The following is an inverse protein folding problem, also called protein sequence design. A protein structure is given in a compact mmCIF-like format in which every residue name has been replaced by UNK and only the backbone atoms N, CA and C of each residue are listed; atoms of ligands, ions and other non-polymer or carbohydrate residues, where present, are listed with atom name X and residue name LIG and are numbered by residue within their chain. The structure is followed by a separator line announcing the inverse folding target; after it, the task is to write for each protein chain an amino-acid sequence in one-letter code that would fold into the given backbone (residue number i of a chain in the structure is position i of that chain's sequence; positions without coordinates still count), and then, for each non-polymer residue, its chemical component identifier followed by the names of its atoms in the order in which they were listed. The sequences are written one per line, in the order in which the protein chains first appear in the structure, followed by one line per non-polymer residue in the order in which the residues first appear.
data_IF_047166342441
#
_entry.id   IF_047166342441
#
_cell.length_a   1.000
_cell.length_b   1.000
_cell.length_c   1.000
_cell.angle_alpha   90.00
_cell.angle_beta   90.00
_cell.angle_gamma   90.00
#
_symmetry.space_group_name_H-M   'P 1'
#
loop_
_entity.id
_entity.type
_entity.pdbx_description
1 polymer ?
#
# COMPACT_ATOMS: atom_id res chain seq x y z
N UNK A 1 9.54 -8.05 33.01
CA UNK A 1 8.46 -6.59 33.17
C UNK A 1 9.34 -5.74 31.94
N UNK A 2 10.40 -4.97 32.84
CA UNK A 2 10.68 -4.02 32.37
C UNK A 2 11.34 -3.92 31.43
N UNK A 3 12.17 -4.59 30.47
CA UNK A 3 12.60 -4.44 29.18
C UNK A 3 11.38 -4.61 28.24
N UNK A 4 9.99 -5.10 27.97
CA UNK A 4 9.16 -5.14 27.45
C UNK A 4 8.74 -3.88 26.97
N UNK A 5 8.20 -3.13 28.52
CA UNK A 5 7.21 -1.62 27.89
C UNK A 5 8.43 -0.78 27.63
N UNK A 6 10.03 -0.58 27.51
CA UNK A 6 10.78 -0.16 27.24
C UNK A 6 10.24 -0.11 25.28
N UNK A 7 11.09 -1.79 25.12
CA UNK A 7 10.70 -1.38 24.08
C UNK A 7 9.46 -1.31 22.99
N UNK A 8 8.09 -1.43 23.58
CA UNK A 8 7.23 -0.91 23.18
C UNK A 8 6.87 0.16 22.96
N UNK A 9 7.17 1.43 23.86
CA UNK A 9 7.46 2.45 24.21
C UNK A 9 8.26 2.98 23.14
N UNK A 10 9.51 2.56 22.49
CA UNK A 10 10.51 2.82 21.63
C UNK A 10 10.28 2.19 20.49
N UNK A 11 9.72 1.40 19.99
CA UNK A 11 9.62 0.50 18.48
C UNK A 11 8.13 1.08 18.01
N UNK A 12 7.32 0.61 18.89
CA UNK A 12 5.95 0.79 18.64
C UNK A 12 4.96 2.43 18.79
N UNK A 13 5.56 2.83 20.11
CA UNK A 13 5.57 4.31 20.16
C UNK A 13 6.17 5.44 19.07
N UNK A 14 7.15 5.93 20.06
CA UNK A 14 7.97 6.66 19.26
C UNK A 14 8.74 7.12 17.54
N UNK A 15 8.56 5.32 17.19
CA UNK A 15 9.10 5.37 16.20
C UNK A 15 8.11 5.44 15.09
N UNK A 16 6.97 5.45 15.28
CA UNK A 16 5.71 5.67 14.53
C UNK A 16 5.25 7.11 14.36
N UNK A 17 5.85 7.95 15.24
CA UNK A 17 5.17 9.61 15.47
C UNK A 17 6.14 10.21 14.24
N UNK A 18 5.70 10.29 13.07
CA UNK A 18 6.55 11.89 12.47
C UNK A 18 7.32 12.84 12.96
N UNK A 19 8.15 13.74 12.17
CA UNK A 19 8.98 14.45 13.03
C UNK A 19 8.13 15.67 13.31
N UNK A 20 6.85 15.83 13.18
CA UNK A 20 5.42 16.78 13.59
C UNK A 20 4.92 16.38 14.68
N UNK A 21 4.85 15.63 14.72
CA UNK A 21 3.64 14.64 15.87
C UNK A 21 5.06 14.38 16.98
N UNK A 22 6.18 13.97 17.04
CA UNK A 22 7.20 14.01 17.74
C UNK A 22 7.34 15.46 18.60
N UNK A 23 7.65 16.41 17.71
CA UNK A 23 7.78 17.79 18.25
C UNK A 23 6.21 18.30 19.18
N UNK A 24 5.42 17.89 18.72
CA UNK A 24 4.12 18.08 19.51
C UNK A 24 4.05 17.23 20.40
N UNK A 25 4.60 16.27 20.50
CA UNK A 25 4.54 15.11 21.83
C UNK A 25 5.60 16.38 22.33
N UNK A 26 6.95 16.26 22.05
CA UNK A 26 7.63 17.06 23.32
C UNK A 26 6.92 18.18 23.89
N UNK A 27 6.43 18.73 23.60
CA UNK A 27 5.49 19.74 23.85
C UNK A 27 4.57 19.59 25.11
N UNK A 28 4.17 18.08 25.26
CA UNK A 28 3.07 17.57 26.30
C UNK A 28 4.07 17.31 27.59
N UNK A 29 5.24 16.45 27.34
CA UNK A 29 5.85 16.18 28.33
C UNK A 29 6.70 16.66 29.56
N UNK A 30 7.00 17.59 29.69
CA UNK A 30 7.16 18.66 30.84
C UNK A 30 6.08 18.68 31.72
N UNK A 31 4.40 18.72 31.27
CA UNK A 31 3.25 18.62 32.46
C UNK A 31 2.71 17.20 32.78
N UNK A 32 3.16 16.42 31.58
CA UNK A 32 3.16 15.01 32.27
C UNK A 32 4.24 14.12 33.00
N UNK A 33 5.45 14.14 32.39
CA UNK A 33 6.57 13.86 33.42
C UNK A 33 7.15 14.72 33.91
N UNK A 34 6.87 16.08 34.30
CA UNK A 34 7.66 17.12 34.99
C UNK A 34 9.59 17.02 34.47
N UNK A 35 9.41 16.83 33.00
CA UNK A 35 10.88 16.71 32.44
C UNK A 35 11.02 18.31 32.12
N UNK A 36 12.06 18.94 32.22
CA UNK A 36 12.67 20.36 31.41
C UNK A 36 12.43 20.48 30.26
N UNK A 37 11.77 21.55 30.00
CA UNK A 37 11.94 21.57 27.72
C UNK A 37 13.31 21.74 27.33
N UNK A 38 14.18 22.40 28.38
CA UNK A 38 15.73 22.16 27.65
C UNK A 38 16.31 21.04 27.48
N UNK A 39 15.72 19.84 28.05
CA UNK A 39 16.10 18.56 27.64
C UNK A 39 15.55 17.55 27.10
N UNK A 40 14.42 18.35 26.45
CA UNK A 40 14.14 17.73 25.57
C UNK A 40 13.91 18.12 24.06
N UNK A 41 14.34 19.18 23.61
CA UNK A 41 14.88 20.28 22.12
C UNK A 41 15.30 19.50 21.56
N UNK A 42 16.54 18.88 22.10
CA UNK A 42 17.65 18.30 21.41
C UNK A 42 17.36 16.54 21.45
N UNK A 43 16.64 15.85 22.33
CA UNK A 43 16.31 14.91 22.39
C UNK A 43 15.63 13.95 21.20
N UNK A 44 16.79 13.03 20.78
CA UNK A 44 16.07 11.61 19.47
C UNK A 44 15.30 11.00 20.37
N UNK A 45 14.26 10.41 19.72
CA UNK A 45 13.42 9.26 19.97
C UNK A 45 13.67 8.17 21.09
N UNK A 46 14.96 7.35 21.19
CA UNK A 46 15.75 7.01 21.95
C UNK A 46 16.02 7.97 23.21
N UNK A 47 15.95 8.81 23.32
CA UNK A 47 17.10 9.52 24.35
C UNK A 47 15.71 10.03 25.05
N UNK A 48 14.47 10.48 24.47
CA UNK A 48 13.57 10.57 24.84
C UNK A 48 12.99 9.79 26.25
N UNK A 49 12.47 8.52 25.32
CA UNK A 49 11.89 7.13 25.89
C UNK A 49 12.82 6.95 27.29
N UNK A 50 14.40 6.94 27.28
CA UNK A 50 15.03 7.32 28.36
C UNK A 50 14.85 7.98 29.66
N UNK A 51 14.71 9.49 29.31
CA UNK A 51 14.13 10.35 29.98
C UNK A 51 12.62 10.38 30.61
N UNK A 52 11.81 9.22 29.80
CA UNK A 52 10.14 9.33 30.39
C UNK A 52 10.22 8.27 31.65
N UNK A 53 11.44 7.46 31.05
CA UNK A 53 11.44 6.10 31.77
C UNK A 53 11.73 6.85 33.46
N UNK A 54 13.54 7.22 33.10
CA UNK A 54 13.97 7.95 34.40
C UNK A 54 12.90 8.75 35.19
N UNK A 55 12.52 9.25 34.76
CA UNK A 55 11.28 10.46 35.44
C UNK A 55 10.04 9.34 36.13
N UNK A 56 9.12 8.46 35.57
CA UNK A 56 8.29 7.55 35.99
C UNK A 56 8.08 6.19 36.26
N UNK A 57 9.36 5.50 35.71
CA UNK A 57 9.57 4.35 35.47
C UNK A 57 8.53 3.31 34.30
N UNK A 58 9.01 2.82 33.75
CA UNK A 58 8.74 2.06 32.20
C UNK A 58 6.75 1.58 32.48
N UNK A 59 5.86 1.65 33.34
CA UNK A 59 4.57 1.34 32.87
C UNK A 59 4.38 2.28 33.16
N UNK A 60 4.55 3.41 33.98
CA UNK A 60 3.64 5.08 34.07
C UNK A 60 3.91 5.70 33.05
N UNK A 61 5.27 5.34 32.54
CA UNK A 61 5.83 6.14 31.58
C UNK A 61 4.77 5.58 29.72
N UNK A 62 4.56 4.39 29.77
CA UNK A 62 4.20 3.76 28.60
C UNK A 62 2.59 4.02 28.76
N UNK A 63 2.15 4.34 30.35
CA UNK A 63 0.37 4.81 30.13
C UNK A 63 0.35 6.23 30.15
N UNK A 64 1.33 7.12 30.36
CA UNK A 64 1.14 8.69 30.51
C UNK A 64 1.39 8.93 28.84
N UNK A 65 2.36 8.37 27.96
CA UNK A 65 2.42 8.30 26.47
C UNK A 65 1.03 7.67 25.87
N UNK A 66 0.51 7.00 26.23
CA UNK A 66 -1.08 6.52 26.10
C UNK A 66 -1.86 8.03 26.37
N UNK A 67 -1.74 8.56 27.07
CA UNK A 67 -2.40 9.89 27.97
C UNK A 67 -2.20 10.84 26.66
N UNK A 68 -1.18 11.13 26.31
CA UNK A 68 -0.58 12.42 25.05
C UNK A 68 -1.00 12.10 23.86
N UNK A 69 -0.90 10.27 23.40
CA UNK A 69 -1.22 10.77 21.82
C UNK A 69 -2.43 10.32 21.82
N UNK A 70 -3.92 10.19 22.61
CA UNK A 70 -5.36 10.73 22.63
C UNK A 70 -5.17 12.12 22.49
N UNK A 71 -4.45 12.86 23.09
CA UNK A 71 -4.60 14.42 23.70
C UNK A 71 -3.99 14.83 21.91
N UNK A 72 -2.96 14.27 21.13
CA UNK A 72 -3.10 14.54 20.11
C UNK A 72 -3.11 14.26 19.38
N UNK A 73 -4.64 13.34 19.27
CA UNK A 73 -5.29 12.71 18.14
C UNK A 73 -5.03 11.59 17.49
N UNK A 74 -3.47 11.26 17.60
CA UNK A 74 -3.20 10.21 17.40
C UNK A 74 -3.90 8.69 18.09
N UNK A 75 -5.10 8.56 17.92
CA UNK A 75 -5.73 7.57 18.41
C UNK A 75 -5.30 6.06 17.64
N UNK A 76 -5.25 6.03 16.84
CA UNK A 76 -5.01 4.67 16.19
C UNK A 76 -3.33 4.12 17.26
N UNK A 77 -2.40 5.19 17.33
CA UNK A 77 -0.90 4.62 17.86
C UNK A 77 -1.47 4.60 19.11
N UNK A 78 -2.08 5.15 19.71
CA UNK A 78 -2.81 5.31 21.33
C UNK A 78 -3.09 4.12 21.53
N UNK A 79 -4.10 3.50 20.82
CA UNK A 79 -4.77 1.97 20.50
C UNK A 79 -3.86 1.06 20.58
N UNK A 80 -3.02 0.95 19.75
CA UNK A 80 -2.10 -0.01 18.97
C UNK A 80 -1.11 0.14 20.50
N UNK A 81 -0.49 1.10 21.59
CA UNK A 81 0.44 0.76 22.47
C UNK A 81 -0.65 0.35 23.51
N UNK A 82 -1.77 0.71 23.97
CA UNK A 82 -2.92 0.03 24.71
C UNK A 82 -2.57 -1.30 24.80
N UNK A 83 -3.30 -1.98 23.33
CA UNK A 83 -3.35 -3.52 23.34
C UNK A 83 -1.92 -4.27 23.57
N UNK A 84 -1.05 -3.26 23.31
CA UNK A 84 0.11 -4.23 23.38
C UNK A 84 0.64 -4.19 25.47
N UNK A 85 0.02 -3.29 26.01
CA UNK A 85 0.34 -2.74 27.46
C UNK A 85 -0.23 -4.07 27.93
N UNK A 86 -1.62 -3.90 27.67
CA UNK A 86 -2.73 -5.38 28.10
C UNK A 86 -2.10 -6.63 27.25
N UNK A 87 -1.38 -6.81 26.71
CA UNK A 87 -0.78 -8.18 26.02
C UNK A 87 0.23 -8.67 27.11
N UNK A 88 1.34 -7.64 27.36
CA UNK A 88 2.14 -7.83 28.59
C UNK A 88 1.35 -7.86 29.91
N UNK A 89 0.35 -7.28 30.63
CA UNK A 89 0.27 -7.46 31.46
C UNK A 89 -0.77 -8.50 31.67
N UNK A 90 -1.26 -9.57 30.81
CA UNK A 90 -1.83 -10.77 30.83
C UNK A 90 -0.91 -11.67 30.46
N UNK A 91 0.12 -11.71 30.22
CA UNK A 91 1.66 -13.14 30.26
C UNK A 91 1.98 -12.65 31.77
N UNK A 92 1.74 -11.91 31.94
CA UNK A 92 2.47 -11.44 33.97
C UNK A 92 1.47 -11.95 34.42
N UNK A 93 -0.12 -11.69 34.74
CA UNK A 93 -0.83 -12.49 35.46
C UNK A 93 -0.98 -14.13 35.29
N UNK A 94 -0.78 -14.27 34.08
CA UNK A 94 -0.86 -15.76 33.78
C UNK A 94 0.32 -16.62 34.20
N UNK A 95 1.42 -15.93 34.06
CA UNK A 95 2.72 -16.76 34.75
C UNK A 95 2.88 -16.40 36.19
N UNK A 96 2.17 -15.69 37.18
CA UNK A 96 1.98 -15.60 38.57
C UNK A 96 1.28 -16.91 38.86
N UNK A 97 0.04 -16.88 38.01
CA UNK A 97 -1.10 -18.25 38.70
C UNK A 97 -0.16 -19.55 38.10
N UNK A 98 0.86 -19.40 37.54
CA UNK A 98 1.37 -20.82 37.23
C UNK A 98 2.77 -20.97 38.23
N UNK A 99 3.18 -20.06 38.60
CA UNK A 99 4.29 -19.87 39.88
C UNK A 99 3.19 -20.59 41.05
N UNK A 100 1.78 -20.17 41.45
CA UNK A 100 1.21 -20.18 43.00
C UNK A 100 0.92 -21.96 42.41
N UNK A 101 0.34 -22.08 41.52
CA UNK A 101 0.46 -23.82 40.95
C UNK A 101 1.38 -24.42 41.20
N UNK A 102 2.52 -23.83 41.43
CA UNK A 102 3.76 -24.80 41.90
C UNK A 102 4.39 -25.08 42.93
N UNK A 103 3.56 -23.79 43.56
CA UNK A 103 4.29 -24.09 45.15
C UNK A 103 2.99 -25.07 46.07
N UNK A 104 2.59 -25.45 45.30
CA UNK A 104 1.40 -26.70 46.37
C UNK A 104 2.12 -28.00 46.16
N UNK A 105 2.87 -28.12 44.96
CA UNK A 105 3.35 -30.09 44.91
C UNK A 105 5.47 -29.81 45.39
N UNK A 106 5.82 -29.34 45.97
CA UNK A 106 6.90 -28.89 46.62
C UNK A 106 7.12 -28.94 47.97
N UNK A 107 6.50 -29.58 48.52
CA UNK A 107 6.95 -29.75 50.49
C UNK A 107 7.06 -31.15 50.83
N UNK A 108 8.25 -32.16 50.74
CA UNK A 108 8.68 -33.27 51.02
C UNK A 108 10.13 -33.47 50.63
N UNK A 109 11.30 -33.08 51.52
CA UNK A 109 11.64 -33.20 52.69
C UNK A 109 13.16 -32.42 52.43
N UNK A 110 13.38 -31.69 53.95
CA UNK A 110 14.31 -31.21 55.03
C UNK A 110 15.87 -32.00 54.61
N UNK A 111 16.52 -30.88 55.51
CA UNK A 111 18.09 -30.73 56.28
C UNK A 111 19.31 -30.23 55.66
N UNK A 112 19.45 -28.85 55.90
CA UNK A 112 20.32 -28.65 56.89
C UNK A 112 21.67 -29.36 56.52
N UNK A 113 23.21 -27.75 56.47
CA UNK A 113 23.57 -27.05 56.98
C UNK A 113 24.69 -26.23 56.52
N UNK A 114 24.62 -24.78 55.85
CA UNK A 114 25.47 -23.42 57.44
C UNK A 114 26.72 -24.11 56.76
N UNK A 115 27.27 -22.74 56.87
CA UNK A 115 28.99 -22.11 56.77
C UNK A 115 29.46 -22.09 55.93
N UNK A 116 30.47 -21.02 55.67
CA UNK A 116 31.25 -19.80 55.32
C UNK A 116 32.63 -19.70 55.33
N UNK A 117 33.05 -17.92 55.13
CA UNK A 117 34.56 -17.48 54.49
C UNK A 117 35.68 -18.45 53.97
N UNK A 118 36.45 -17.37 52.86
CA UNK A 118 37.07 -16.54 53.13
C UNK A 118 38.08 -16.35 51.70
N UNK A 119 37.95 -14.93 50.86
CA UNK A 119 39.15 -14.45 50.45
C UNK A 119 40.34 -15.49 49.99
N UNK A 120 40.96 -15.01 48.45
CA UNK A 120 42.02 -14.01 48.89
C UNK A 120 42.36 -14.39 47.21
N UNK A 121 43.19 -13.44 46.36
CA UNK A 121 44.28 -13.95 45.51
C UNK A 121 44.43 -12.98 44.43
N UNK A 122 45.09 -11.35 44.09
CA UNK A 122 45.95 -10.61 43.45
C UNK A 122 46.37 -10.82 42.48
N UNK A 123 46.51 -9.91 41.23
CA UNK A 123 47.83 -9.62 40.80
C UNK A 123 46.83 -9.40 38.55
N UNK A 124 46.72 -8.22 38.60
CA UNK A 124 47.70 -7.40 38.18
C UNK A 124 48.20 -7.24 36.41
N UNK A 125 47.78 -6.09 35.55
CA UNK A 125 48.37 -5.05 34.99
C UNK A 125 49.17 -6.18 33.54
N UNK A 126 48.80 -5.60 32.31
CA UNK A 126 49.25 -4.28 31.67
C UNK A 126 49.06 -4.17 29.95
N UNK A 127 48.17 -3.37 30.03
CA UNK A 127 48.14 -2.70 27.81
C UNK A 127 49.29 -1.62 28.09
N UNK A 128 50.09 -1.30 26.99
CA UNK A 128 49.63 -0.89 25.88
C UNK A 128 50.36 -1.12 24.55
N UNK A 129 49.72 -0.37 23.20
CA UNK A 129 49.93 0.61 21.98
C UNK A 129 51.08 -0.01 20.95
N UNK A 130 50.28 0.96 19.88
CA UNK A 130 50.73 0.71 18.11
C UNK A 130 52.08 2.01 18.20
N UNK A 131 52.39 1.81 17.19
CA UNK A 131 52.14 3.14 16.11
C UNK A 131 52.83 2.67 14.48
N UNK A 132 51.67 3.35 13.88
CA UNK A 132 51.69 3.88 12.59
C UNK A 132 52.76 3.75 11.35
N UNK A 133 52.76 3.25 9.96
CA UNK A 133 52.79 3.93 8.55
C UNK A 133 52.77 2.84 7.59
N UNK A 134 52.03 3.58 6.49
CA UNK A 134 51.82 2.92 5.11
C UNK A 134 52.97 3.17 4.31
N UNK A 135 53.03 2.69 2.67
CA UNK A 135 52.55 3.04 2.10
C UNK A 135 52.42 1.96 0.41
N UNK A 136 51.93 2.33 -0.66
CA UNK A 136 50.92 3.12 -1.55
C UNK A 136 50.33 3.21 -2.32
N UNK A 137 49.78 3.09 -2.96
CA UNK A 137 48.34 2.62 -3.86
C UNK A 137 48.91 2.80 -5.23
N UNK A 138 47.99 2.13 -6.32
CA UNK A 138 47.69 2.37 -7.93
C UNK A 138 46.83 1.64 -8.01
N UNK A 139 46.30 2.88 -9.02
CA UNK A 139 44.75 2.80 -9.81
C UNK A 139 43.97 1.62 -10.18
N UNK A 140 43.50 0.71 -10.02
CA UNK A 140 42.63 -0.07 -11.08
C UNK A 140 41.36 0.45 -11.06
N UNK A 141 40.87 1.33 -12.05
CA UNK A 141 39.01 1.60 -12.71
C UNK A 141 38.47 0.18 -12.74
N UNK A 142 37.66 0.05 -11.44
CA UNK A 142 36.33 -0.86 -11.38
C UNK A 142 35.20 0.14 -11.91
N UNK A 143 34.93 0.28 -12.81
CA UNK A 143 33.43 0.66 -13.25
C UNK A 143 32.66 -0.24 -12.72
N UNK A 144 32.14 -0.10 -11.49
CA UNK A 144 30.95 -0.43 -10.83
C UNK A 144 29.35 1.04 -11.54
N UNK A 145 28.81 0.02 -12.37
CA UNK A 145 27.77 0.50 -12.98
C UNK A 145 27.05 0.28 -11.26
N UNK A 146 26.81 1.27 -10.88
CA UNK A 146 25.38 1.47 -9.79
C UNK A 146 24.45 2.00 -10.82
N UNK A 147 23.96 1.46 -11.14
CA UNK A 147 22.54 2.11 -11.59
C UNK A 147 22.14 2.87 -10.25
N UNK A 148 22.18 4.25 -10.94
CA UNK A 148 21.63 5.10 -10.23
C UNK A 148 20.21 5.29 -10.57
N UNK A 149 19.03 4.32 -9.59
CA UNK A 149 17.88 5.12 -9.35
C UNK A 149 18.28 6.10 -8.44
N UNK A 150 17.92 7.27 -8.90
CA UNK A 150 17.70 8.38 -8.59
C UNK A 150 16.95 8.37 -7.34
N UNK A 151 17.59 8.68 -6.37
CA UNK A 151 17.00 8.43 -4.87
C UNK A 151 15.51 9.52 -4.80
N UNK A 152 14.04 9.59 -5.42
CA UNK A 152 13.39 10.22 -4.89
C UNK A 152 12.95 10.49 -3.48
N UNK A 153 13.36 10.98 -3.00
CA UNK A 153 12.26 11.44 -1.57
C UNK A 153 11.22 11.50 -1.60
N UNK A 154 11.35 11.18 -0.80
CA UNK A 154 9.07 10.86 -0.14
C UNK A 154 9.20 12.27 0.21
N UNK A 155 7.81 12.83 0.05
CA UNK A 155 7.38 13.72 -0.08
C UNK A 155 7.09 14.54 -1.65
N UNK A 156 6.41 15.74 -1.53
CA UNK A 156 6.34 16.79 -2.31
C UNK A 156 6.79 17.10 -3.62
N UNK A 157 6.72 16.56 -4.70
CA UNK A 157 7.63 17.07 -5.78
C UNK A 157 6.84 18.20 -6.89
N UNK A 158 7.61 19.19 -6.97
CA UNK A 158 7.27 20.14 -7.68
C UNK A 158 7.49 20.31 -8.79
N UNK A 159 8.51 19.83 -9.56
CA UNK A 159 9.02 18.87 -10.67
C UNK A 159 8.00 18.71 -11.66
N UNK A 160 7.90 19.06 -13.14
CA UNK A 160 6.80 18.24 -13.58
C UNK A 160 7.46 16.96 -14.28
N UNK A 161 6.45 15.91 -14.40
CA UNK A 161 6.56 14.54 -14.68
C UNK A 161 5.55 14.10 -16.14
N UNK A 162 6.17 13.77 -17.33
CA UNK A 162 5.25 13.23 -18.31
C UNK A 162 5.40 11.73 -18.27
N UNK A 163 3.78 11.71 -18.39
CA UNK A 163 3.74 10.09 -18.33
C UNK A 163 2.42 9.47 -19.40
N UNK A 164 2.53 8.41 -19.84
CA UNK A 164 0.96 7.88 -20.46
C UNK A 164 0.15 7.21 -19.76
N UNK A 165 -0.75 7.46 -19.34
CA UNK A 165 -2.11 7.11 -18.86
C UNK A 165 -2.49 5.48 -19.20
N UNK A 166 -1.95 4.36 -18.17
CA UNK A 166 -1.99 2.95 -19.10
C UNK A 166 -3.40 2.65 -18.53
N UNK A 167 -4.34 2.95 -17.15
CA UNK A 167 -5.73 2.57 -17.20
C UNK A 167 -6.18 3.71 -15.96
N UNK A 168 -7.52 4.30 -16.18
CA UNK A 168 -8.09 4.82 -14.76
C UNK A 168 -9.25 3.93 -14.55
N UNK A 169 -9.62 3.91 -12.98
CA UNK A 169 -10.72 3.34 -12.82
C UNK A 169 -11.94 4.46 -12.43
N UNK A 170 -13.18 4.18 -12.11
CA UNK A 170 -14.01 5.24 -11.99
C UNK A 170 -14.01 6.11 -10.77
N UNK A 171 -14.76 7.47 -10.67
CA UNK A 171 -14.59 7.47 -8.99
C UNK A 171 -15.39 6.92 -8.20
N UNK A 172 -14.82 7.06 -6.70
CA UNK A 172 -15.29 6.29 -5.64
C UNK A 172 -15.23 7.30 -4.69
N UNK A 173 -16.59 7.02 -3.41
CA UNK A 173 -16.54 7.61 -2.33
C UNK A 173 -16.21 6.68 -1.18
N UNK A 174 -15.22 7.47 -0.51
CA UNK A 174 -14.55 7.08 0.94
C UNK A 174 -14.63 7.86 1.85
N UNK A 175 -15.01 7.34 2.91
CA UNK A 175 -14.96 8.39 4.59
C UNK A 175 -13.72 9.03 5.12
N UNK A 176 -13.90 9.49 5.56
CA UNK A 176 -12.20 10.77 6.17
C UNK A 176 -12.73 11.43 7.41
N UNK A 177 -12.43 11.90 8.59
CA UNK A 177 -12.92 12.26 9.34
C UNK A 177 -13.39 13.40 9.46
N UNK A 178 -13.36 14.18 8.58
CA UNK A 178 -14.04 15.49 7.28
C UNK A 178 -15.42 15.42 6.66
N UNK A 179 -15.49 13.99 6.45
CA UNK A 179 -16.88 13.63 6.38
C UNK A 179 -16.19 12.47 4.37
N UNK A 180 -17.20 12.07 3.92
CA UNK A 180 -17.88 11.59 3.01
C UNK A 180 -16.67 12.48 1.75
N UNK A 181 -15.72 11.48 1.08
CA UNK A 181 -14.52 12.22 -0.30
C UNK A 181 -15.03 11.50 -1.38
N UNK A 182 -14.39 11.59 -2.49
CA UNK A 182 -14.49 10.98 -3.44
C UNK A 182 -13.02 11.53 -4.27
N UNK A 183 -12.53 10.25 -4.90
CA UNK A 183 -10.86 10.03 -5.15
C UNK A 183 -11.42 8.90 -6.54
N UNK A 184 -10.26 8.73 -7.03
CA UNK A 184 -9.85 7.35 -8.32
C UNK A 184 -8.74 7.32 -8.41
N UNK A 185 -8.95 6.17 -8.73
CA UNK A 185 -7.47 4.89 -9.05
C UNK A 185 -7.00 5.31 -10.37
N UNK A 186 -6.02 5.66 -10.83
CA UNK A 186 -4.70 5.48 -12.09
C UNK A 186 -3.75 4.66 -11.83
N UNK A 187 -3.45 4.17 -13.24
CA UNK A 187 -1.61 3.75 -13.64
C UNK A 187 -1.46 4.70 -14.44
N UNK A 188 -0.11 4.79 -14.56
CA UNK A 188 0.99 5.95 -15.42
C UNK A 188 2.02 5.21 -15.81
N UNK A 189 2.43 5.53 -16.84
CA UNK A 189 4.13 5.25 -16.78
C UNK A 189 4.96 5.80 -17.55
N UNK A 190 6.16 6.11 -17.34
CA UNK A 190 6.79 6.44 -18.29
C UNK A 190 8.06 6.15 -19.08
N UNK A 191 9.18 6.06 -19.83
CA UNK A 191 9.59 4.83 -20.89
C UNK A 191 10.81 4.20 -19.65
N UNK A 192 10.69 4.26 -18.16
CA UNK A 192 11.59 3.89 -17.46
C UNK A 192 10.94 2.79 -16.59
N UNK A 193 9.41 3.68 -15.76
CA UNK A 193 8.59 2.05 -14.42
C UNK A 193 7.04 3.11 -15.31
N UNK A 194 6.63 1.89 -13.85
CA UNK A 194 5.14 2.53 -14.58
C UNK A 194 4.86 2.73 -12.84
N UNK A 195 3.59 3.72 -12.10
CA UNK A 195 3.19 3.91 -11.46
C UNK A 195 1.86 3.89 -10.55
N UNK A 196 1.30 3.65 -9.66
CA UNK A 196 0.37 3.75 -9.02
C UNK A 196 -0.04 4.51 -8.67
N UNK A 197 -1.53 5.91 -9.01
CA UNK A 197 -2.02 6.77 -8.25
C UNK A 197 -3.34 6.76 -8.11
N UNK A 198 -3.18 7.91 -6.51
CA UNK A 198 -4.08 7.77 -6.63
C UNK A 198 -4.88 9.46 -6.77
N UNK A 199 -5.87 9.80 -7.09
CA UNK A 199 -5.82 10.90 -7.35
C UNK A 199 -7.20 11.62 -6.78
N UNK A 200 -7.28 13.00 -5.77
CA UNK A 200 -8.27 13.03 -5.22
C UNK A 200 -9.16 14.24 -5.74
N UNK A 201 -9.03 14.50 -6.73
CA UNK A 201 -9.31 15.88 -7.76
C UNK A 201 -10.08 15.14 -8.67
N UNK A 202 -11.14 14.36 -8.22
CA UNK A 202 -12.26 13.99 -9.38
C UNK A 202 -12.46 14.78 -11.00
N UNK A 203 -12.13 16.00 -10.50
CA UNK A 203 -12.33 17.16 -12.07
C UNK A 203 -11.50 16.23 -12.89
N UNK A 204 -10.49 15.52 -12.61
CA UNK A 204 -9.22 15.95 -13.49
C UNK A 204 -9.20 14.08 -14.63
N UNK A 205 -10.46 13.47 -14.42
CA UNK A 205 -11.32 11.95 -14.29
C UNK A 205 -11.01 12.36 -16.18
N UNK A 206 -11.34 13.54 -17.13
CA UNK A 206 -11.36 13.79 -18.62
C UNK A 206 -9.80 13.43 -19.24
N UNK A 207 -8.57 13.80 -17.90
CA UNK A 207 -7.52 14.11 -18.08
C UNK A 207 -6.51 12.63 -18.34
N UNK A 208 -7.49 12.13 -17.18
CA UNK A 208 -6.78 10.30 -17.12
C UNK A 208 -7.44 9.13 -18.17
N UNK A 209 -7.73 9.51 -19.49
CA UNK A 209 -7.78 8.63 -20.23
C UNK A 209 -6.62 7.66 -21.14
N UNK A 210 -6.94 6.24 -21.11
CA UNK A 210 -5.80 5.50 -21.75
C UNK A 210 -5.29 6.18 -22.85
N UNK A 211 -4.25 5.79 -22.73
CA UNK A 211 -3.10 6.11 -23.66
C UNK A 211 -2.96 7.67 -23.86
N UNK A 212 -4.15 9.01 -23.02
CA UNK A 212 -3.20 9.91 -23.09
C UNK A 212 -1.81 10.30 -22.68
N UNK A 213 -1.08 11.16 -23.10
CA UNK A 213 0.30 11.63 -22.31
C UNK A 213 -0.43 12.92 -21.96
N UNK A 214 -0.19 12.98 -20.43
CA UNK A 214 -0.31 14.25 -19.45
C UNK A 214 1.28 14.44 -19.07
N UNK A 215 1.10 15.69 -18.73
CA UNK A 215 2.17 16.37 -17.47
C UNK A 215 1.55 16.81 -16.43
N UNK A 216 1.89 15.89 -15.21
CA UNK A 216 2.09 16.14 -13.46
C UNK A 216 2.89 17.07 -12.68
N UNK A 217 2.71 17.98 -12.25
CA UNK A 217 3.27 18.36 -11.30
C UNK A 217 2.90 19.13 -10.07
N UNK A 218 3.66 18.98 -8.98
CA UNK A 218 2.80 19.30 -7.55
C UNK A 218 2.33 18.30 -6.99
N UNK A 219 2.63 17.21 -7.17
CA UNK A 219 2.18 15.61 -6.84
C UNK A 219 3.22 15.20 -5.71
N UNK A 220 2.75 14.36 -4.53
CA UNK A 220 3.04 13.47 -3.28
C UNK A 220 4.06 12.33 -3.95
N UNK A 221 5.11 12.05 -3.87
CA UNK A 221 5.77 11.14 -3.87
C UNK A 221 5.26 10.19 -2.54
N UNK A 222 5.12 8.47 -2.30
CA UNK A 222 4.87 8.01 -1.46
C UNK A 222 5.30 6.68 -1.47
N UNK A 223 6.99 6.56 -1.91
CA UNK A 223 7.76 5.21 -2.35
C UNK A 223 6.96 4.02 -3.11
N UNK A 224 5.72 4.02 -3.12
CA UNK A 224 5.31 2.90 -3.54
C UNK A 224 3.50 3.62 -5.10
N UNK A 225 3.14 5.01 -4.91
CA UNK A 225 2.56 5.55 -5.14
C UNK A 225 2.83 6.60 -5.36
N UNK A 226 2.09 7.11 -6.16
CA UNK A 226 1.82 9.08 -6.85
C UNK A 226 0.77 9.26 -6.24
N UNK A 227 0.54 10.83 -5.29
CA UNK A 227 -0.87 11.45 -5.38
C UNK A 227 -0.64 12.54 -5.64
N UNK A 228 -2.01 12.40 -6.38
CA UNK A 228 -2.25 14.09 -7.13
C UNK A 228 -3.56 14.45 -6.35
N UNK A 229 -3.64 15.74 -6.05
CA UNK A 229 -4.80 16.42 -4.98
C UNK A 229 -5.01 17.98 -5.57
N UNK A 230 -5.79 18.86 -4.96
CA UNK A 230 -6.20 19.32 -5.32
C UNK A 230 -5.23 20.54 -5.56
N UNK A 231 -3.73 20.59 -5.52
CA UNK A 231 -3.11 21.48 -5.32
C UNK A 231 -1.73 20.78 -6.41
N UNK A 232 -2.07 19.65 -7.03
CA UNK A 232 -1.30 19.35 -8.30
C UNK A 232 -2.30 19.93 -9.23
N UNK A 233 -0.76 20.01 -10.46
CA UNK A 233 -1.22 20.49 -11.77
C UNK A 233 -1.10 19.45 -12.68
N UNK A 234 -2.13 19.28 -13.66
CA UNK A 234 -2.30 18.30 -14.94
C UNK A 234 -2.65 18.77 -16.08
N UNK A 235 -1.82 18.78 -16.87
CA UNK A 235 -1.76 19.43 -18.64
C UNK A 235 -1.45 18.03 -19.13
N UNK A 236 -2.61 18.18 -20.32
CA UNK A 236 -2.21 17.30 -21.94
C UNK A 236 -0.84 17.74 -22.54
N UNK A 237 -0.44 16.50 -22.64
CA UNK A 237 1.27 17.12 -23.48
C UNK A 237 0.87 17.48 -24.66
N UNK A 238 2.01 18.23 -24.96
CA UNK A 238 1.72 18.76 -26.49
C UNK A 238 1.91 17.70 -27.68
N UNK A 239 1.49 18.16 -28.83
CA UNK A 239 1.37 17.13 -29.80
C UNK A 239 2.81 15.93 -30.21
N UNK A 240 4.01 17.08 -30.14
CA UNK A 240 5.13 16.30 -30.45
C UNK A 240 6.03 16.18 -29.04
N UNK A 241 5.26 15.83 -27.99
CA UNK A 241 6.26 15.38 -26.64
C UNK A 241 5.47 13.40 -26.57
N UNK A 242 6.03 12.64 -26.88
CA UNK A 242 6.25 11.45 -27.28
C UNK A 242 6.59 10.60 -25.94
N UNK A 243 6.28 9.83 -25.05
CA UNK A 243 6.42 9.21 -24.32
C UNK A 243 6.56 7.86 -24.90
N UNK A 244 7.54 6.97 -25.21
CA UNK A 244 7.53 5.69 -25.35
C UNK A 244 7.90 5.12 -23.97
N UNK A 245 6.55 4.24 -24.06
CA UNK A 245 6.34 3.15 -22.91
C UNK A 245 6.88 1.61 -23.33
N UNK A 246 8.03 1.16 -22.89
CA UNK A 246 8.35 -0.22 -23.13
C UNK A 246 7.16 -1.23 -22.99
N UNK A 247 6.90 -2.55 -23.67
CA UNK A 247 5.93 -2.95 -23.88
C UNK A 247 6.21 -4.12 -22.28
N UNK A 248 6.86 -4.35 -21.92
CA UNK A 248 7.28 -4.80 -20.54
C UNK A 248 7.02 -4.22 -19.24
N UNK A 249 6.83 -3.17 -19.43
CA UNK A 249 6.08 -1.98 -18.18
C UNK A 249 4.63 -1.86 -18.39
N UNK A 250 4.25 -1.76 -19.42
CA UNK A 250 2.51 -2.05 -19.80
C UNK A 250 2.27 -3.50 -19.68
N UNK A 251 2.68 -4.55 -19.67
CA UNK A 251 2.55 -6.03 -19.68
C UNK A 251 2.67 -5.95 -17.72
N UNK A 252 4.00 -5.76 -17.08
CA UNK A 252 3.86 -5.73 -15.15
C UNK A 252 3.08 -4.45 -14.55
N UNK A 253 3.04 -3.53 -15.73
CA UNK A 253 1.37 -2.78 -14.53
C UNK A 253 0.17 -3.62 -14.62
N UNK A 254 -0.19 -4.27 -15.33
CA UNK A 254 -1.30 -4.99 -15.04
C UNK A 254 -0.86 -6.33 -14.93
N UNK A 255 -0.34 -7.24 -15.16
CA UNK A 255 0.25 -8.25 -14.01
C UNK A 255 -0.60 -8.53 -12.65
N UNK A 256 -0.51 -9.59 -12.24
CA UNK A 256 -0.92 -9.73 -10.95
C UNK A 256 0.57 -10.31 -10.33
N UNK A 257 0.67 -9.58 -9.23
CA UNK A 257 1.98 -10.25 -8.17
C UNK A 257 1.92 -11.40 -7.96
N UNK A 258 2.79 -12.23 -7.81
CA UNK A 258 2.50 -13.68 -7.61
C UNK A 258 3.14 -13.82 -5.88
N UNK A 259 2.32 -14.70 -5.35
CA UNK A 259 2.41 -14.80 -3.96
C UNK A 259 3.84 -14.67 -3.46
N UNK A 260 4.42 -15.75 -3.76
CA UNK A 260 6.12 -15.53 -3.80
C UNK A 260 6.77 -14.50 -3.79
N UNK A 261 6.72 -13.70 -4.63
CA UNK A 261 7.33 -12.10 -4.77
C UNK A 261 6.92 -11.07 -3.95
N UNK A 262 5.63 -11.27 -3.79
CA UNK A 262 4.92 -10.31 -2.27
C UNK A 262 6.12 -10.70 -1.16
N UNK A 263 6.67 -12.03 -0.79
CA UNK A 263 7.17 -12.21 0.40
C UNK A 263 8.95 -11.27 0.15
N UNK A 264 9.28 -10.74 -0.50
CA UNK A 264 10.11 -10.56 -0.73
C UNK A 264 9.88 -8.90 -0.59
N UNK A 265 9.28 -8.59 -0.99
CA UNK A 265 8.64 -6.49 -1.03
C UNK A 265 8.47 -6.22 0.22
N UNK A 266 9.05 -4.65 0.58
CA UNK A 266 9.24 -4.34 1.43
C UNK A 266 7.81 -3.88 2.20
N UNK A 267 7.77 -3.62 3.66
CA UNK A 267 6.10 -3.31 4.41
C UNK A 267 5.53 -2.00 3.71
N UNK A 268 4.44 -1.94 3.12
CA UNK A 268 4.01 -0.91 2.83
C UNK A 268 3.54 -0.83 1.18
N UNK A 269 4.25 -1.49 0.48
CA UNK A 269 4.22 -2.12 -1.18
C UNK A 269 2.89 -2.18 -1.02
N UNK A 270 2.14 -1.19 -2.02
CA UNK A 270 0.81 -1.12 -2.70
C UNK A 270 0.91 -2.76 -3.78
N UNK A 271 0.04 -3.02 -3.50
CA UNK A 271 -0.77 -4.57 -4.44
C UNK A 271 -2.38 -4.17 -5.06
N UNK A 272 -2.20 -4.66 -6.23
CA UNK A 272 -2.89 -4.90 -7.38
C UNK A 272 -3.35 -5.70 -7.70
N UNK A 273 -4.11 -6.90 -7.81
CA UNK A 273 -4.23 -7.85 -8.74
C UNK A 273 -5.71 -8.39 -8.59
N UNK A 274 -5.53 -10.11 -9.09
CA UNK A 274 -6.56 -10.67 -9.27
C UNK A 274 -6.39 -12.07 -8.67
N UNK A 275 -7.10 -12.17 -7.90
CA UNK A 275 -6.60 -13.19 -6.76
C UNK A 275 -7.73 -14.55 -6.41
N UNK A 276 -7.20 -15.85 -6.44
CA UNK A 276 -8.78 -16.84 -5.81
C UNK A 276 -8.54 -16.92 -4.67
N UNK A 277 -9.77 -17.11 -3.92
CA UNK A 277 -10.48 -17.26 -2.74
C UNK A 277 -10.30 -18.48 -2.24
N UNK A 278 -9.94 -19.49 -1.25
CA UNK A 278 -9.59 -20.34 -0.95
C UNK A 278 -10.72 -20.36 0.59
N UNK A 279 -10.45 -19.75 1.29
CA UNK A 279 -11.07 -19.63 2.80
C UNK A 279 -11.69 -17.98 3.05
N UNK A 280 -12.91 -17.92 3.60
CA UNK A 280 -13.19 -16.28 4.33
C UNK A 280 -13.38 -16.76 5.56
N UNK A 281 -13.54 -15.90 6.33
CA UNK A 281 -13.55 -15.93 7.80
C UNK A 281 -14.03 -14.91 8.42
N UNK A 282 -15.62 -14.78 8.79
CA UNK A 282 -15.31 -12.98 9.31
C UNK A 282 -14.72 -12.76 10.49
N UNK A 283 -13.87 -11.87 11.26
CA UNK A 283 -13.65 -10.97 12.17
C UNK A 283 -14.49 -10.32 13.11
N UNK A 284 -14.13 -9.74 14.08
CA UNK A 284 -14.55 -8.40 14.71
C UNK A 284 -14.66 -7.04 14.12
N UNK A 285 -13.03 -6.82 13.26
CA UNK A 285 -12.54 -6.02 12.77
C UNK A 285 -12.64 -5.82 11.62
N UNK A 286 -13.24 -7.23 10.76
CA UNK A 286 -13.08 -7.39 8.99
C UNK A 286 -13.38 -8.73 8.68
N UNK A 287 -13.17 -9.03 7.50
CA UNK A 287 -13.41 -10.14 7.17
C UNK A 287 -11.71 -10.44 6.22
N UNK A 288 -11.72 -12.03 6.87
CA UNK A 288 -10.34 -12.54 6.58
C UNK A 288 -10.58 -13.16 5.53
N UNK A 289 -9.47 -13.09 4.23
CA UNK A 289 -9.36 -13.92 3.25
C UNK A 289 -8.30 -14.87 3.00
N UNK A 290 -8.49 -16.42 3.16
CA UNK A 290 -7.00 -16.73 2.64
C UNK A 290 -7.12 -17.11 0.81
N UNK A 291 -6.04 -16.48 0.86
CA UNK A 291 -6.17 -17.04 -1.14
C UNK A 291 -4.78 -17.39 -1.32
N UNK A 292 -4.81 -17.81 -2.66
CA UNK A 292 -4.02 -18.83 -3.25
C UNK A 292 -3.33 -18.74 -4.46
N UNK A 293 -2.55 -18.74 -4.89
CA UNK A 293 -1.90 -19.43 -6.46
C UNK A 293 -0.94 -20.14 -6.51
N UNK A 294 -0.45 -20.37 -7.63
CA UNK A 294 0.87 -21.60 -7.83
C UNK A 294 1.92 -21.29 -7.02
N UNK A 295 2.17 -20.28 -6.46
CA UNK A 295 3.45 -19.98 -5.84
C UNK A 295 3.04 -19.74 -4.01
N UNK A 296 2.36 -20.05 -3.48
CA UNK A 296 1.89 -19.94 -2.26
C UNK A 296 0.61 -19.53 -2.16
N UNK A 297 0.14 -19.48 -0.59
CA UNK A 297 -0.69 -18.48 0.34
C UNK A 297 -0.56 -17.28 0.84
N UNK A 298 -1.88 -17.09 0.87
CA UNK A 298 -1.33 -15.06 1.48
C UNK A 298 -2.39 -15.11 2.40
N UNK A 299 -3.01 -14.30 3.39
CA UNK A 299 -3.63 -13.44 3.98
C UNK A 299 -4.24 -12.20 3.66
N UNK A 300 -5.40 -11.80 3.24
CA UNK A 300 -6.06 -10.51 2.88
C UNK A 300 -7.21 -10.32 4.42
N UNK A 301 -7.07 -8.88 5.05
CA UNK A 301 -7.49 -8.07 5.85
C UNK A 301 -8.05 -7.89 5.30
N UNK A 302 -9.35 -7.51 4.92
CA UNK A 302 -10.25 -6.48 4.25
C UNK A 302 -11.30 -5.92 5.74
N UNK A 303 -10.64 -4.87 6.22
CA UNK A 303 -11.45 -3.82 7.49
C UNK A 303 -12.92 -3.80 6.98
N UNK A 304 -13.60 -3.66 8.46
CA UNK A 304 -14.95 -3.42 8.06
C UNK A 304 -15.52 -2.19 7.12
N UNK A 305 -15.86 -3.04 5.58
CA UNK A 305 -16.53 -2.27 4.94
C UNK A 305 -18.26 -2.00 5.39
N UNK A 306 -18.86 -0.73 5.01
CA UNK A 306 -20.64 -0.85 5.66
C UNK A 306 -21.08 -2.07 4.60
N UNK A 307 -20.49 -2.37 3.74
CA UNK A 307 -21.58 -3.59 3.26
C UNK A 307 -20.49 -5.12 3.17
N UNK A 308 -21.05 -6.57 3.60
CA UNK A 308 -20.80 -7.76 4.48
C UNK A 308 -20.42 -8.22 2.21
N UNK A 309 -19.14 -8.41 2.12
CA UNK A 309 -18.33 -9.04 0.90
C UNK A 309 -18.89 -10.29 0.84
N UNK A 310 -20.07 -10.41 -0.05
CA UNK A 310 -20.67 -11.92 -0.65
C UNK A 310 -19.20 -12.69 -1.70
N UNK A 311 -18.79 -13.45 -0.90
CA UNK A 311 -17.92 -14.84 -1.73
C UNK A 311 -18.10 -15.43 -1.69
N UNK A 312 -17.54 -16.73 -2.19
CA UNK A 312 -17.37 -17.98 -2.21
C UNK A 312 -16.24 -18.30 -2.53
N UNK A 313 -15.77 -19.71 -2.14
CA UNK A 313 -14.45 -21.01 -2.26
C UNK A 313 -14.07 -20.73 -4.00
N UNK A 314 -13.15 -20.60 -4.32
CA UNK A 314 -13.33 -20.32 -6.05
C UNK A 314 -13.15 -18.89 -6.61
N UNK A 315 -14.30 -18.32 -5.95
CA UNK A 315 -14.20 -16.98 -6.30
C UNK A 315 -12.96 -16.43 -6.92
N UNK A 316 -13.09 -14.96 -7.62
CA UNK A 316 -11.67 -14.13 -7.50
C UNK A 316 -11.91 -12.77 -7.17
N UNK A 317 -11.01 -12.43 -6.27
CA UNK A 317 -11.01 -10.83 -6.12
C UNK A 317 -10.29 -10.18 -6.33
N UNK A 318 -10.62 -9.36 -7.24
CA UNK A 318 -9.93 -7.88 -7.49
C UNK A 318 -9.44 -7.19 -6.71
N UNK A 319 -8.37 -6.43 -5.92
CA UNK A 319 -7.68 -5.81 -5.37
C UNK A 319 -7.08 -4.58 -5.92
N UNK A 320 -7.25 -3.63 -5.37
CA UNK A 320 -6.74 -2.33 -5.93
C UNK A 320 -6.47 -1.53 -4.84
N UNK A 321 -5.23 -1.24 -4.64
CA UNK A 321 -4.55 -0.23 -3.52
C UNK A 321 -4.90 -0.81 -2.80
N UNK A 322 -4.32 -2.19 -1.87
CA UNK A 322 -4.91 -2.96 -0.93
C UNK A 322 -2.77 -2.88 -0.11
N UNK A 323 -2.39 -2.82 0.68
CA UNK A 323 -0.99 -2.72 1.15
C UNK A 323 -0.20 -4.08 1.76
N UNK A 324 1.25 -4.19 1.62
CA UNK A 324 1.41 -5.31 2.01
C UNK A 324 1.70 -5.17 3.70
N UNK A 325 1.71 -5.66 4.12
CA UNK A 325 1.89 -5.73 6.17
C UNK A 325 2.10 -6.74 6.67
N UNK A 326 2.23 -7.13 8.00
CA UNK A 326 2.86 -7.87 8.63
C UNK A 326 2.07 -8.54 9.78
N UNK A 327 1.20 -9.65 9.89
CA UNK A 327 0.91 -9.74 11.07
C UNK A 327 1.21 -10.97 11.67
N UNK A 328 1.58 -10.67 12.80
CA UNK A 328 2.90 -11.69 13.51
C UNK A 328 4.13 -12.11 12.85
N UNK A 329 3.76 -12.90 12.64
CA UNK A 329 5.32 -13.31 11.55
C UNK A 329 4.40 -13.54 9.89
N UNK A 330 3.47 -13.61 9.55
CA UNK A 330 3.40 -14.40 8.16
C UNK A 330 2.83 -12.39 7.27
N UNK A 331 3.40 -12.30 6.38
CA UNK A 331 2.80 -11.21 5.61
C UNK A 331 0.94 -11.07 5.07
N UNK A 332 0.55 -10.54 4.76
CA UNK A 332 -0.77 -10.53 4.84
C UNK A 332 -0.82 -9.27 4.07
N UNK A 333 -1.84 -9.08 3.37
CA UNK A 333 -2.69 -7.96 2.50
C UNK A 333 -3.31 -7.29 3.29
N UNK A 334 -3.60 -6.00 3.45
CA UNK A 334 -5.04 -5.33 4.47
C UNK A 334 -5.51 -4.28 3.76
N UNK A 335 -6.57 -3.99 3.58
CA UNK A 335 -7.56 -2.81 2.80
C UNK A 335 -7.21 -1.54 4.05
N UNK A 336 -6.84 -0.77 3.42
CA UNK A 336 -6.50 0.89 3.70
C UNK A 336 -7.97 2.08 3.31
N UNK A 337 -8.25 3.10 3.82
CA UNK A 337 -9.24 4.32 3.26
C UNK A 337 -9.33 4.15 1.80
N UNK A 338 -8.70 3.82 0.95
CA UNK A 338 -8.58 3.52 -0.59
C UNK A 338 -8.57 2.53 -1.19
N UNK A 339 -8.35 1.64 -0.19
CA UNK A 339 -8.62 0.42 -1.06
C UNK A 339 -10.05 -0.14 -1.66
N UNK A 340 -10.11 -0.24 -2.88
CA UNK A 340 -11.11 -1.21 -3.31
C UNK A 340 -11.44 -2.75 -3.45
N UNK A 341 -12.39 -3.48 -3.52
CA UNK A 341 -12.29 -4.72 -3.68
C UNK A 341 -13.24 -4.87 -4.66
N UNK A 342 -13.57 -5.84 -5.55
CA UNK A 342 -14.35 -6.36 -6.35
C UNK A 342 -14.50 -7.49 -6.87
N UNK A 343 -15.45 -8.95 -6.67
CA UNK A 343 -15.58 -9.83 -6.69
C UNK A 343 -15.66 -10.66 -7.85
N UNK A 344 -15.48 -11.16 -8.63
CA UNK A 344 -15.49 -12.28 -9.99
C UNK A 344 -15.53 -13.62 -9.25
N UNK A 345 -16.86 -14.16 -9.60
CA UNK A 345 -17.17 -15.55 -9.08
C UNK A 345 -17.70 -16.41 -10.53
N UNK A 346 -17.87 -17.70 -9.45
CA UNK A 346 -18.63 -18.98 -10.65
C UNK A 346 -20.02 -18.61 -10.51
N UNK A 347 -20.62 -17.93 -9.62
CA UNK A 347 -21.90 -17.52 -9.40
C UNK A 347 -22.55 -16.48 -10.29
N UNK A 348 -21.60 -15.12 -10.72
CA UNK A 348 -21.89 -14.58 -11.66
C UNK A 348 -22.32 -15.48 -13.36
N UNK A 349 -21.63 -16.76 -13.60
CA UNK A 349 -21.55 -17.69 -14.91
C UNK A 349 -23.70 -18.29 -14.55
N UNK A 350 -23.73 -18.29 -13.65
CA UNK A 350 -25.29 -19.19 -13.01
C UNK A 350 -26.13 -18.36 -12.91
N UNK A 351 -25.93 -17.14 -12.93
CA UNK A 351 -27.01 -16.37 -12.63
C UNK A 351 -27.56 -15.49 -14.06
N UNK A 352 -25.77 -15.99 -15.06
CA UNK A 352 -26.12 -15.35 -16.22
C UNK A 352 -27.35 -16.61 -17.54
N UNK A 353 -27.06 -17.93 -16.86
CA UNK A 353 -27.32 -18.82 -17.31
C UNK A 353 -28.74 -19.34 -16.77
N UNK A 354 -29.27 -18.59 -15.87
CA UNK A 354 -30.53 -18.82 -15.08
C UNK A 354 -31.34 -17.69 -15.62
N UNK A 355 -32.17 -16.93 -16.61
CA UNK A 355 -32.66 -15.74 -16.68
C UNK A 355 -33.46 -15.32 -15.69
N UNK A 356 -32.41 -14.25 -14.79
CA UNK A 356 -33.49 -12.96 -14.32
C UNK A 356 -32.33 -11.64 -14.68
N UNK A 357 -33.26 -10.88 -14.92
CA UNK A 357 -32.74 -9.76 -15.60
C UNK A 357 -32.54 -8.72 -14.40
N UNK A 358 -31.59 -8.07 -13.97
CA UNK A 358 -31.60 -7.07 -13.36
C UNK A 358 -30.35 -6.37 -13.16
N UNK A 359 -29.66 -4.86 -14.16
CA UNK A 359 -28.71 -4.11 -14.26
C UNK A 359 -27.31 -4.71 -14.73
N UNK A 360 -27.37 -3.92 -15.70
CA UNK A 360 -26.27 -4.01 -17.03
C UNK A 360 -25.20 -3.16 -16.21
N UNK A 361 -23.82 -3.84 -16.28
CA UNK A 361 -22.69 -3.77 -16.13
C UNK A 361 -21.90 -4.26 -17.33
N UNK A 362 -21.60 -4.67 -18.72
CA UNK A 362 -21.40 -5.07 -19.70
C UNK A 362 -19.60 -4.46 -19.60
N UNK A 363 -19.13 -5.26 -19.36
CA UNK A 363 -17.15 -5.41 -18.95
C UNK A 363 -16.57 -6.93 -19.93
N UNK A 364 -17.51 -6.64 -21.57
CA UNK A 364 -16.16 -8.14 -22.10
C UNK A 364 -14.96 -7.84 -22.13
N UNK A 365 -14.34 -8.63 -21.43
CA UNK A 365 -12.66 -9.20 -22.32
C UNK A 365 -12.93 -10.66 -22.21
N UNK A 366 -13.30 -11.08 -23.19
CA UNK A 366 -12.92 -12.38 -23.65
C UNK A 366 -13.18 -13.02 -25.17
N UNK A 367 -12.06 -11.81 -26.26
CA UNK A 367 -12.05 -12.73 -27.25
C UNK A 367 -10.66 -12.26 -27.97
N UNK A 368 -9.55 -12.93 -27.72
CA UNK A 368 -8.60 -12.81 -27.91
C UNK A 368 -8.02 -14.40 -27.80
N UNK A 369 -8.35 -15.13 -29.07
CA UNK A 369 -7.56 -16.52 -29.44
C UNK A 369 -8.19 -17.43 -30.11
N UNK A 370 -8.53 -17.29 -31.65
CA UNK A 370 -8.90 -17.67 -32.41
C UNK A 370 -8.95 -17.15 -33.64
N UNK A 371 -7.93 -17.12 -34.65
CA UNK A 371 -7.79 -16.88 -35.91
C UNK A 371 -6.37 -16.87 -36.19
N UNK A 372 -5.72 -17.13 -36.46
CA UNK A 372 -4.44 -17.76 -37.69
C UNK A 372 -4.90 -18.44 -38.36
N UNK A 373 -4.57 -18.67 -39.41
CA UNK A 373 -5.08 -19.97 -40.51
C UNK A 373 -6.74 -19.72 -41.26
N UNK A 374 -6.54 -18.42 -42.19
CA UNK A 374 -6.66 -18.93 -43.91
C UNK A 374 -7.96 -19.40 -43.95
N UNK A 375 -9.37 -19.31 -45.10
CA UNK A 375 -8.42 -18.50 -46.18
C UNK A 375 -9.45 -17.29 -47.18
N UNK A 376 -9.01 -16.66 -48.01
CA UNK A 376 -9.21 -15.85 -48.91
C UNK A 376 -10.56 -16.12 -49.86
N UNK A 377 -11.35 -15.24 -49.81
CA UNK A 377 -12.61 -14.94 -50.32
C UNK A 377 -12.91 -14.17 -51.38
N UNK A 378 -12.68 -14.13 -52.64
CA UNK A 378 -12.55 -13.74 -53.73
C UNK A 378 -14.28 -13.17 -53.69
N UNK A 379 -14.34 -11.61 -54.19
CA UNK A 379 -15.47 -11.33 -54.28
C UNK A 379 -16.08 -11.42 -55.54
N UNK A 380 -17.58 -11.22 -55.76
CA UNK A 380 -18.17 -11.52 -57.02
C UNK A 380 -18.30 -10.09 -57.63
N UNK A 381 -18.05 -10.24 -59.21
CA UNK A 381 -18.60 -8.81 -59.65
C UNK A 381 -19.86 -8.34 -60.02
N UNK A 382 -20.00 -7.13 -60.03
CA UNK A 382 -21.28 -6.05 -59.89
C UNK A 382 -22.01 -6.59 -61.17
N UNK A 383 -23.40 -7.29 -61.13
CA UNK A 383 -24.75 -7.15 -62.03
C UNK A 383 -24.58 -6.11 -62.83
N UNK A 384 -24.58 -6.45 -64.02
CA UNK A 384 -25.39 -5.37 -64.90
C UNK A 384 -27.00 -5.85 -65.65
N UNK A 385 -28.10 -5.22 -65.16
CA UNK A 385 -29.13 -5.34 -65.50
C UNK A 385 -29.97 -3.72 -65.84
N UNK A 386 -30.13 -2.86 -66.66
CA UNK A 386 -30.37 -3.18 -68.04
C UNK A 386 -32.17 -3.25 -68.24
N UNK A 387 -32.88 -1.56 -68.80
CA UNK A 387 -33.95 -1.52 -69.21
C UNK A 387 -35.21 -2.01 -69.40
N UNK A 388 -36.53 -1.39 -68.93
CA UNK A 388 -37.53 -1.35 -69.75
C UNK A 388 -38.25 0.20 -69.64
N UNK A 389 -37.94 0.77 -71.03
CA UNK A 389 -38.92 1.87 -71.69
C UNK A 389 -40.47 1.55 -71.64
N UNK A 390 -41.33 2.61 -71.20
CA UNK A 390 -42.39 3.02 -72.19
C UNK A 390 -42.60 4.21 -71.84
N UNK A 391 -42.79 5.64 -72.71
CA UNK A 391 -44.15 5.66 -73.27
C UNK A 391 -44.77 7.27 -72.37
N UNK A 392 -44.92 7.93 -72.50
CA UNK A 392 -44.76 9.07 -74.17
C UNK A 392 -45.53 10.74 -73.54
N UNK A 393 -44.73 11.42 -74.98
CA UNK A 393 -46.14 12.76 -75.43
C UNK A 393 -45.83 13.98 -74.69
N UNK A 394 -45.70 15.27 -74.15
CA UNK A 394 -45.90 15.56 -75.70
C UNK A 394 -45.00 17.20 -75.36
N UNK A 395 -44.81 18.10 -76.70
CA UNK A 395 -45.54 19.67 -76.21
C UNK A 395 -43.87 19.96 -76.34
N UNK A 396 -42.97 20.82 -76.58
CA UNK A 396 -43.13 22.07 -77.74
C UNK A 396 -42.94 23.28 -76.77
N UNK A 397 -41.84 24.42 -77.07
CA UNK A 397 -42.31 25.50 -77.08
C UNK A 397 -41.27 26.55 -75.85
N UNK A 398 -40.39 27.01 -76.09
CA UNK A 398 -39.90 28.13 -77.15
C UNK A 398 -38.32 28.54 -76.80
N UNK A 399 -38.08 29.63 -77.58
CA UNK A 399 -36.73 29.94 -77.84
C UNK A 399 -36.78 31.36 -76.55
N UNK A 400 -35.50 31.66 -76.93
CA UNK A 400 -35.03 33.23 -76.30
C UNK A 400 -34.60 33.63 -75.20
N UNK A 401 -33.20 33.79 -74.78
CA UNK A 401 -32.51 35.23 -75.28
C UNK A 401 -31.95 35.83 -74.22
N UNK A 402 -30.62 35.76 -74.55
CA UNK A 402 -29.99 37.52 -74.10
C UNK A 402 -29.94 38.16 -73.12
N UNK A 403 -28.67 37.93 -72.24
CA UNK A 403 -28.82 39.70 -71.72
C UNK A 403 -27.59 39.79 -70.65
N UNK A 404 -26.27 40.07 -70.91
CA UNK A 404 -25.28 40.74 -70.62
C UNK A 404 -25.27 40.56 -68.73
#
# INVERSE_FOLDING_TARGET
MESEYKKILLLEGMDNLDDEELDRFKFFLPDEFNIPKGRLEAANRTNLVKLMIQSEGEVSALTKTISILKKLKCMNLAKCLQEEKEKVDKRYTENEKKNETKLVRKKSDTKTSSAEHVASGDGATAQPAAPAVSPPAKPKQKQVVAQQEAVRQEGLQEGPMTVMVLKAMKPFKFETQRGQQEMFHATVATDRDFYFVKVFDTRLTDKFCRKKIIIISKYYWHNTFLEVNTSSVVLDAEADQKVNVPNNIIRKAGETPKIRDLQTRPLGTIVNGVFMVQEKTEKENGTLFGLNDDTGSMNILVLKSQHKIKCEKGDKLRLTFFELSKYRRNLQLISGAHSQITVFGHSFQQAHSQGQDSYKFVNVTLVLNKFQHTPEKVLPPPRKTMWKTKEGEAGRSGQAGNGK
#
